data_IF_732774629269
#
_entry.id   IF_732774629269
#
_cell.length_a   1.000
_cell.length_b   1.000
_cell.length_c   1.000
_cell.angle_alpha   90.00
_cell.angle_beta   90.00
_cell.angle_gamma   90.00
#
_symmetry.space_group_name_H-M   'P 1'
#
loop_
_entity.id
_entity.type
_entity.pdbx_description
1 polymer ?
#
# COMPACT_ATOMS: atom_id res chain seq x y z
N UNK A 1 -41.10 -12.74 -7.06
CA UNK A 1 -40.12 -12.76 -6.73
C UNK A 1 -39.87 -13.19 -4.73
N UNK A 2 -40.30 -13.93 -4.80
CA UNK A 2 -40.17 -13.69 -3.00
C UNK A 2 -39.19 -15.74 -2.62
N UNK A 3 -39.07 -16.60 -4.09
CA UNK A 3 -38.16 -17.55 -3.41
C UNK A 3 -36.73 -17.64 -3.92
N UNK A 4 -35.74 -16.37 -3.75
CA UNK A 4 -34.76 -16.82 -3.80
C UNK A 4 -34.05 -15.76 -3.31
N UNK A 5 -33.43 -15.99 -2.01
CA UNK A 5 -32.40 -15.13 -1.48
C UNK A 5 -31.13 -15.12 -1.73
N UNK A 6 -31.03 -13.91 -2.13
CA UNK A 6 -29.07 -13.67 -2.64
C UNK A 6 -28.64 -12.89 -2.17
N UNK A 7 -28.76 -12.77 -0.98
CA UNK A 7 -27.83 -12.59 0.23
C UNK A 7 -28.18 -13.18 1.60
N UNK A 8 -27.45 -13.79 2.44
CA UNK A 8 -26.93 -14.09 3.70
C UNK A 8 -28.29 -12.87 4.79
N UNK A 9 -28.93 -14.42 5.47
CA UNK A 9 -30.09 -13.57 6.01
C UNK A 9 -29.33 -13.35 7.35
N UNK A 10 -28.57 -12.20 8.02
CA UNK A 10 -27.95 -11.68 9.28
C UNK A 10 -28.93 -11.88 10.17
N UNK A 11 -29.60 -13.34 11.57
CA UNK A 11 -30.08 -12.97 12.31
C UNK A 11 -29.39 -12.50 13.79
N UNK A 12 -29.65 -11.59 14.49
CA UNK A 12 -28.25 -11.14 15.27
C UNK A 12 -29.25 -12.52 17.12
N UNK A 13 -28.17 -13.43 17.09
CA UNK A 13 -28.87 -14.88 17.82
C UNK A 13 -28.21 -14.58 19.20
N UNK A 14 -27.16 -13.61 19.76
CA UNK A 14 -26.64 -13.49 20.70
C UNK A 14 -25.84 -12.01 20.50
N UNK A 15 -25.51 -11.00 22.07
CA UNK A 15 -24.91 -10.14 22.24
C UNK A 15 -23.92 -10.36 23.33
N UNK A 16 -22.78 -10.25 23.14
CA UNK A 16 -21.85 -10.13 24.22
C UNK A 16 -20.65 -9.26 24.51
N UNK A 17 -20.14 -9.05 25.14
CA UNK A 17 -19.26 -8.18 25.88
C UNK A 17 -17.97 -8.32 26.11
N UNK A 18 -17.16 -7.26 25.37
CA UNK A 18 -15.96 -8.19 25.45
C UNK A 18 -14.52 -7.35 26.43
N UNK A 19 -14.48 -8.00 27.12
CA UNK A 19 -13.14 -7.28 28.44
C UNK A 19 -12.25 -7.56 28.39
N UNK A 20 -11.28 -7.42 29.51
CA UNK A 20 -9.40 -7.62 29.25
C UNK A 20 -9.41 -8.83 29.68
N UNK A 21 -7.99 -8.95 29.21
CA UNK A 21 -7.27 -10.40 29.77
C UNK A 21 -7.64 -10.83 30.99
N UNK A 22 -7.35 -11.53 31.42
CA UNK A 22 -7.41 -12.55 32.49
C UNK A 22 -5.66 -12.43 33.24
N UNK A 23 -5.50 -12.35 34.73
CA UNK A 23 -4.65 -12.03 35.31
C UNK A 23 -3.07 -12.78 34.91
N UNK A 24 -3.58 -14.11 34.52
CA UNK A 24 -2.73 -15.04 34.48
C UNK A 24 -2.59 -14.89 32.52
N UNK A 25 -3.20 -13.88 31.35
CA UNK A 25 -3.16 -14.17 30.09
C UNK A 25 -3.79 -15.38 29.54
N UNK A 26 -4.44 -15.88 30.20
CA UNK A 26 -4.74 -17.34 29.70
C UNK A 26 -6.57 -17.10 29.49
N UNK A 27 -7.21 -16.09 29.44
CA UNK A 27 -8.71 -16.30 29.45
C UNK A 27 -9.32 -14.63 28.82
N UNK A 28 -10.54 -14.20 28.48
CA UNK A 28 -10.78 -12.98 27.94
C UNK A 28 -12.25 -12.74 29.74
N UNK A 29 -12.23 -11.92 29.61
CA UNK A 29 -13.40 -11.83 30.54
C UNK A 29 -14.81 -11.48 29.54
N UNK A 30 -15.73 -12.37 29.27
CA UNK A 30 -16.91 -11.56 28.56
C UNK A 30 -18.36 -11.63 29.32
N UNK A 31 -19.45 -10.99 28.83
CA UNK A 31 -20.36 -10.64 29.71
C UNK A 31 -21.38 -10.95 28.31
N UNK A 32 -22.45 -11.68 29.00
CA UNK A 32 -23.87 -11.96 27.45
C UNK A 32 -24.65 -11.14 28.19
N UNK A 33 -25.09 -10.46 26.94
CA UNK A 33 -26.58 -9.35 27.12
C UNK A 33 -27.38 -10.28 28.12
N UNK A 34 -27.97 -9.32 28.78
CA UNK A 34 -28.81 -9.64 29.68
C UNK A 34 -28.42 -10.66 31.00
N UNK A 35 -27.08 -10.79 31.27
CA UNK A 35 -26.36 -11.29 32.21
C UNK A 35 -26.25 -11.02 33.36
N UNK A 36 -26.28 -10.92 34.57
CA UNK A 36 -25.29 -10.00 35.82
C UNK A 36 -23.81 -10.95 36.04
N UNK A 37 -23.41 -11.45 35.30
CA UNK A 37 -22.30 -12.72 36.01
C UNK A 37 -20.97 -12.65 34.37
N UNK A 38 -20.23 -12.42 34.72
CA UNK A 38 -19.14 -11.85 33.25
C UNK A 38 -18.53 -13.71 33.37
N UNK A 39 -18.37 -14.39 32.37
CA UNK A 39 -17.15 -15.61 32.55
C UNK A 39 -16.11 -15.01 31.82
N UNK A 40 -15.29 -16.11 32.40
CA UNK A 40 -13.59 -16.30 31.44
C UNK A 40 -13.76 -16.88 30.83
N UNK A 41 -13.69 -16.63 29.50
CA UNK A 41 -13.55 -17.54 28.17
C UNK A 41 -12.47 -17.47 27.58
N UNK A 42 -12.35 -18.52 27.15
CA UNK A 42 -10.84 -19.35 26.05
C UNK A 42 -11.32 -20.13 25.04
N UNK A 43 -10.02 -20.81 24.34
CA UNK A 43 -10.01 -21.21 22.96
C UNK A 43 -9.47 -22.52 23.47
N UNK A 44 -10.69 -23.86 23.64
CA UNK A 44 -9.24 -25.15 23.78
C UNK A 44 -8.46 -25.33 23.28
N UNK A 45 -6.93 -25.36 24.16
CA UNK A 45 -5.47 -25.92 23.56
C UNK A 45 -4.94 -24.53 22.82
N UNK A 46 -5.62 -23.35 23.50
CA UNK A 46 -5.03 -22.15 23.07
C UNK A 46 -4.32 -21.56 24.14
N UNK A 47 -3.11 -20.86 24.07
CA UNK A 47 -3.00 -20.29 25.60
C UNK A 47 -3.21 -19.07 25.45
N UNK A 48 -3.96 -18.52 25.82
CA UNK A 48 -3.98 -16.70 25.38
C UNK A 48 -5.24 -16.00 25.93
N UNK A 49 -6.05 -15.16 25.56
CA UNK A 49 -6.68 -14.03 25.50
C UNK A 49 -7.43 -13.84 23.63
N UNK A 50 -8.56 -14.05 23.84
CA UNK A 50 -9.31 -13.71 22.42
C UNK A 50 -9.79 -12.00 21.97
N UNK A 51 -9.44 -11.51 22.93
CA UNK A 51 -10.28 -10.11 23.05
C UNK A 51 -9.45 -9.31 21.72
N UNK A 52 -8.51 -9.20 21.07
CA UNK A 52 -7.59 -8.92 19.51
C UNK A 52 -8.42 -9.45 18.59
N UNK A 53 -9.24 -10.51 18.59
CA UNK A 53 -10.11 -10.89 17.66
C UNK A 53 -11.22 -10.14 17.82
N UNK A 54 -11.95 -9.64 18.44
CA UNK A 54 -12.89 -8.60 18.73
C UNK A 54 -12.86 -7.47 19.07
N UNK A 55 -11.74 -6.44 18.24
CA UNK A 55 -11.23 -4.83 18.15
C UNK A 55 -11.76 -4.55 16.54
N UNK A 56 -12.80 -3.39 17.30
CA UNK A 56 -14.07 -2.76 17.09
C UNK A 56 -13.08 -1.47 15.66
N UNK A 57 -12.11 -1.41 15.50
CA UNK A 57 -11.41 -0.44 15.08
C UNK A 57 -11.00 -1.23 13.51
N UNK A 58 -12.07 -0.64 12.56
CA UNK A 58 -11.96 -0.97 10.84
C UNK A 58 -10.79 -1.07 9.93
N UNK A 59 -9.50 -0.28 10.81
CA UNK A 59 -8.39 -0.41 10.53
C UNK A 59 -7.52 -1.18 10.57
N UNK A 60 -7.73 -1.65 11.82
CA UNK A 60 -7.08 -3.18 11.64
C UNK A 60 -7.91 -4.71 11.44
N UNK A 61 -8.60 -4.21 10.81
CA UNK A 61 -9.27 -5.67 9.73
C UNK A 61 -8.87 -4.99 8.31
N UNK A 62 -8.20 -3.74 8.03
CA UNK A 62 -7.76 -3.49 6.21
C UNK A 62 -6.70 -4.23 5.97
N UNK A 63 -6.97 -4.73 4.61
CA UNK A 63 -5.85 -5.22 3.98
C UNK A 63 -4.81 -4.18 3.86
N UNK A 64 -3.50 -4.56 3.89
CA UNK A 64 -2.80 -3.72 3.51
C UNK A 64 -2.10 -3.70 2.12
N UNK A 65 -2.31 -4.25 1.39
CA UNK A 65 -2.00 -4.24 0.26
C UNK A 65 -2.59 -2.85 -1.15
N UNK A 66 -0.98 -2.17 -1.82
CA UNK A 66 -1.34 -1.60 -2.37
C UNK A 66 -1.85 -1.89 -3.67
N UNK A 67 -0.49 -3.08 -4.67
CA UNK A 67 -0.71 -3.71 -5.38
C UNK A 67 -0.24 -5.15 -5.12
N UNK A 68 -0.69 -6.13 -5.83
CA UNK A 68 -0.16 -7.59 -5.74
C UNK A 68 -1.08 -8.25 -6.95
N UNK A 69 -0.53 -7.33 -8.13
CA UNK A 69 -0.49 -8.30 -9.70
C UNK A 69 0.89 -9.20 -10.15
N UNK A 70 1.27 -10.22 -10.60
CA UNK A 70 1.87 -11.08 -11.45
C UNK A 70 2.39 -10.90 -12.33
N UNK A 71 3.22 -10.76 -13.06
CA UNK A 71 3.83 -10.46 -14.43
C UNK A 71 2.77 -10.89 -15.39
N UNK A 72 2.10 -11.69 -15.29
CA UNK A 72 1.02 -12.24 -16.43
C UNK A 72 -0.21 -11.09 -16.21
N UNK A 73 -0.52 -10.72 -15.14
CA UNK A 73 -1.44 -10.06 -14.93
C UNK A 73 -1.61 -8.21 -14.93
N UNK A 74 0.12 -8.66 -15.33
CA UNK A 74 0.01 -6.71 -15.44
C UNK A 74 0.31 -6.57 -17.01
N UNK A 75 -0.51 -5.46 -17.85
CA UNK A 75 -1.00 -4.77 -18.97
C UNK A 75 0.76 -3.96 -18.81
N UNK A 76 0.12 -3.00 -18.35
CA UNK A 76 0.92 -1.53 -18.46
C UNK A 76 1.52 -1.22 -16.90
N UNK A 77 2.76 -0.26 -16.81
CA UNK A 77 2.77 0.70 -15.54
C UNK A 77 3.58 1.55 -15.99
N UNK A 78 2.63 3.18 -15.96
CA UNK A 78 3.05 4.22 -16.10
C UNK A 78 3.67 5.27 -14.83
N UNK A 79 4.73 5.68 -15.04
CA UNK A 79 5.37 6.17 -13.74
C UNK A 79 5.60 7.35 -14.36
N UNK A 80 5.30 8.46 -13.52
CA UNK A 80 4.92 10.11 -13.95
C UNK A 80 5.79 10.56 -12.57
N UNK A 81 7.10 11.62 -12.86
CA UNK A 81 7.66 12.17 -11.71
C UNK A 81 7.24 13.91 -12.01
N UNK A 82 6.82 14.51 -11.37
CA UNK A 82 6.73 15.77 -11.78
C UNK A 82 7.97 16.17 -11.43
N UNK A 83 7.99 16.93 -12.39
CA UNK A 83 9.32 18.47 -12.63
C UNK A 83 10.60 17.46 -12.91
N UNK A 84 10.33 15.95 -13.39
CA UNK A 84 11.40 15.43 -14.15
C UNK A 84 10.71 14.77 -15.40
N UNK A 85 9.55 15.18 -16.31
CA UNK A 85 9.32 14.78 -17.63
C UNK A 85 10.09 13.72 -18.20
N UNK A 86 11.60 14.38 -18.54
CA UNK A 86 12.48 13.28 -18.89
C UNK A 86 12.79 11.71 -18.02
N UNK A 87 11.89 11.64 -16.99
CA UNK A 87 12.43 10.76 -15.59
C UNK A 87 11.40 9.84 -16.30
N UNK A 88 10.23 10.24 -16.46
CA UNK A 88 8.81 9.77 -16.41
C UNK A 88 8.67 8.39 -17.85
N UNK A 89 7.71 7.33 -17.68
CA UNK A 89 7.81 6.69 -18.70
C UNK A 89 7.08 5.97 -18.65
N UNK A 90 6.58 4.66 -19.79
CA UNK A 90 5.33 3.72 -19.56
C UNK A 90 6.33 2.26 -20.16
N UNK A 91 5.95 1.26 -19.10
CA UNK A 91 6.78 -0.49 -19.59
C UNK A 91 5.12 -0.81 -19.70
N UNK A 92 4.76 -2.04 -21.01
CA UNK A 92 4.18 -2.27 -21.34
C UNK A 92 4.72 -3.66 -21.32
N UNK A 93 3.60 -4.78 -20.81
CA UNK A 93 3.69 -6.17 -20.86
C UNK A 93 3.06 -6.78 -22.35
N UNK A 94 3.76 -7.10 -23.49
CA UNK A 94 3.31 -7.74 -24.54
C UNK A 94 2.87 -8.87 -24.34
N UNK A 95 2.06 -9.49 -23.94
CA UNK A 95 1.69 -10.90 -23.41
C UNK A 95 2.85 -11.58 -22.82
N UNK A 96 2.82 -10.99 -21.93
CA UNK A 96 4.38 -12.13 -21.49
C UNK A 96 5.43 -12.88 -22.65
N UNK A 97 5.27 -12.18 -23.67
CA UNK A 97 6.06 -12.92 -24.76
C UNK A 97 7.68 -11.28 -24.67
N UNK A 98 7.04 -10.25 -24.56
CA UNK A 98 8.16 -9.15 -24.85
C UNK A 98 7.70 -8.00 -23.67
N UNK A 99 8.88 -6.99 -23.10
CA UNK A 99 8.52 -5.46 -22.85
C UNK A 99 8.73 -4.69 -23.94
N UNK A 100 8.35 -3.42 -23.72
CA UNK A 100 8.52 -2.15 -24.76
C UNK A 100 8.10 -1.16 -23.68
N UNK A 101 9.56 -0.47 -23.86
CA UNK A 101 9.51 1.00 -22.89
C UNK A 101 9.42 1.93 -23.64
N UNK A 102 8.32 3.18 -23.40
CA UNK A 102 8.06 4.30 -23.98
C UNK A 102 8.51 5.62 -22.71
N UNK A 103 8.66 6.35 -23.35
CA UNK A 103 8.64 7.88 -22.62
C UNK A 103 7.29 7.99 -22.38
N UNK A 104 6.84 9.43 -21.27
CA UNK A 104 6.00 9.54 -20.69
C UNK A 104 6.40 11.42 -20.84
N UNK A 105 5.14 12.25 -20.81
CA UNK A 105 4.32 12.35 -21.63
C UNK A 105 4.25 12.22 -23.88
N UNK A 106 5.85 12.08 -24.19
CA UNK A 106 5.75 12.00 -25.64
C UNK A 106 5.45 10.85 -26.29
N UNK A 107 5.33 9.83 -25.64
CA UNK A 107 5.11 8.35 -26.43
C UNK A 107 5.98 7.84 -26.96
N UNK A 108 7.26 8.12 -26.93
CA UNK A 108 8.54 7.75 -28.28
C UNK A 108 8.87 6.66 -27.64
N UNK A 109 8.89 5.38 -28.24
CA UNK A 109 9.63 3.76 -28.21
C UNK A 109 11.07 4.17 -27.76
N UNK A 110 11.42 3.70 -26.62
CA UNK A 110 12.83 3.52 -25.96
C UNK A 110 13.15 1.97 -26.34
N UNK A 111 13.97 1.76 -27.39
CA UNK A 111 14.57 0.37 -28.14
C UNK A 111 15.40 -0.13 -27.58
N UNK A 112 16.25 0.53 -26.79
CA UNK A 112 17.38 0.15 -26.03
C UNK A 112 17.55 0.50 -24.57
N UNK A 113 16.92 -0.25 -23.77
CA UNK A 113 16.86 -0.51 -22.67
C UNK A 113 17.36 -1.89 -22.08
N UNK A 114 17.92 -1.97 -21.02
CA UNK A 114 17.81 -3.39 -19.90
C UNK A 114 16.85 -4.06 -19.83
N UNK A 115 16.03 -5.06 -20.63
CA UNK A 115 14.37 -5.65 -20.52
C UNK A 115 15.13 -6.61 -18.97
N UNK A 116 16.04 -6.98 -18.58
CA UNK A 116 15.97 -7.80 -17.07
C UNK A 116 15.91 -6.42 -15.96
N UNK A 117 16.19 -5.49 -16.26
CA UNK A 117 15.64 -4.43 -15.42
C UNK A 117 14.85 -4.13 -15.44
N UNK A 118 13.91 -4.05 -16.48
CA UNK A 118 12.05 -3.92 -16.50
C UNK A 118 10.87 -4.51 -16.06
N UNK A 119 12.12 -6.16 -16.41
CA UNK A 119 11.01 -7.34 -16.16
C UNK A 119 11.23 -7.07 -14.17
N UNK A 120 12.79 -7.19 -13.49
CA UNK A 120 12.60 -7.05 -12.42
C UNK A 120 11.47 -5.93 -11.40
N UNK A 121 11.56 -4.60 -12.19
CA UNK A 121 10.63 -3.94 -11.64
C UNK A 121 9.60 -4.08 -11.89
N UNK A 122 8.68 -4.89 -13.20
CA UNK A 122 7.30 -5.35 -13.32
C UNK A 122 6.97 -6.55 -11.98
N UNK A 123 8.33 -7.44 -11.96
CA UNK A 123 7.98 -8.18 -10.65
C UNK A 123 7.66 -8.01 -9.26
N UNK A 124 8.10 -6.57 -9.27
CA UNK A 124 8.15 -5.43 -7.76
C UNK A 124 6.68 -5.98 -7.48
N UNK A 125 5.68 -5.70 -8.20
CA UNK A 125 4.43 -5.36 -8.19
C UNK A 125 3.29 -6.27 -7.51
N UNK A 126 3.84 -7.43 -7.49
CA UNK A 126 3.30 -8.60 -6.71
C UNK A 126 2.98 -8.54 -5.34
N UNK A 127 3.99 -8.14 -4.77
CA UNK A 127 3.22 -7.72 -3.12
C UNK A 127 4.05 -6.58 -2.66
N UNK A 128 3.18 -5.38 -2.65
CA UNK A 128 3.45 -3.85 -1.95
C UNK A 128 2.34 -3.94 -1.00
N UNK A 129 2.67 -3.42 -0.15
CA UNK A 129 1.99 -3.00 0.83
C UNK A 129 2.21 -1.57 1.69
N UNK A 130 0.88 -0.98 2.20
CA UNK A 130 0.81 0.07 2.73
C UNK A 130 1.52 -0.35 4.50
N UNK A 131 2.28 0.62 5.20
CA UNK A 131 3.13 0.35 6.74
C UNK A 131 1.51 0.64 7.69
N UNK A 132 0.94 1.58 7.44
CA UNK A 132 -0.11 1.62 8.20
C UNK A 132 -1.06 2.92 7.35
N UNK A 133 -2.33 2.84 7.48
CA UNK A 133 -3.61 4.29 7.19
C UNK A 133 -3.46 5.09 8.34
N UNK A 134 -3.89 6.31 7.57
CA UNK A 134 -3.50 7.82 8.46
C UNK A 134 -4.91 8.48 8.66
N UNK A 135 -5.64 7.41 9.08
CA UNK A 135 -7.00 8.11 9.63
C UNK A 135 -7.21 9.20 10.68
N UNK A 136 -6.30 9.40 11.20
CA UNK A 136 -6.05 10.24 12.05
C UNK A 136 -5.23 11.57 11.90
N UNK A 137 -4.65 11.58 11.03
CA UNK A 137 -4.28 12.63 10.87
C UNK A 137 -4.96 14.33 10.51
N UNK A 138 -4.30 14.87 10.97
CA UNK A 138 -4.52 16.39 11.17
C UNK A 138 -5.22 16.78 9.53
N UNK A 139 -6.54 16.73 9.18
CA UNK A 139 -7.20 17.93 8.09
C UNK A 139 -6.73 18.49 7.23
N UNK A 140 -6.21 19.67 7.97
CA UNK A 140 -4.97 20.55 7.11
C UNK A 140 -3.32 20.46 6.96
N UNK A 141 -2.98 19.64 7.20
CA UNK A 141 -1.86 18.70 7.42
C UNK A 141 -1.95 17.65 6.20
N UNK A 142 -2.90 17.27 5.68
CA UNK A 142 -3.31 16.58 4.82
C UNK A 142 -3.64 17.14 3.68
N UNK A 143 -4.20 18.31 3.92
CA UNK A 143 -4.51 19.02 2.70
C UNK A 143 -3.44 19.99 2.19
N UNK A 144 -2.51 20.48 3.14
CA UNK A 144 -0.93 21.01 2.88
C UNK A 144 -0.58 19.73 1.81
N UNK A 145 -0.92 18.63 1.94
CA UNK A 145 0.70 17.46 1.56
C UNK A 145 -0.20 17.43 0.24
N UNK A 146 -1.59 17.12 0.03
CA UNK A 146 -2.12 16.69 -0.98
C UNK A 146 -2.28 18.04 -2.03
N UNK A 147 -1.59 19.03 -1.92
CA UNK A 147 -1.90 20.22 -2.35
C UNK A 147 -0.53 20.49 -3.14
N UNK A 148 0.05 20.05 -2.73
CA UNK A 148 1.88 19.83 -3.08
C UNK A 148 2.33 18.74 -4.44
N UNK A 149 3.03 18.98 -4.87
CA UNK A 149 3.25 18.27 -6.11
C UNK A 149 3.74 16.99 -5.76
N UNK A 150 3.58 15.94 -6.82
CA UNK A 150 3.51 14.22 -5.75
C UNK A 150 4.92 13.94 -6.79
N UNK A 151 6.13 13.15 -5.71
CA UNK A 151 6.87 12.54 -5.90
C UNK A 151 7.26 11.96 -7.10
N UNK A 152 6.53 10.95 -6.79
CA UNK A 152 6.16 10.02 -7.98
C UNK A 152 4.44 9.74 -8.41
N UNK A 153 3.97 9.23 -9.51
CA UNK A 153 2.52 8.67 -9.53
C UNK A 153 3.10 7.54 -10.42
N UNK A 154 2.63 6.49 -9.39
CA UNK A 154 2.63 5.34 -10.42
C UNK A 154 0.90 4.59 -10.67
N UNK A 155 1.05 4.36 -11.77
CA UNK A 155 -0.28 3.97 -12.46
C UNK A 155 -0.46 2.18 -12.98
N UNK A 156 -0.70 1.74 -12.41
CA UNK A 156 -0.68 -0.21 -13.29
C UNK A 156 -1.90 -0.55 -13.64
N UNK A 157 -1.92 -0.66 -15.05
CA UNK A 157 -3.25 -1.20 -15.49
C UNK A 157 -2.98 -3.12 -15.82
N UNK A 158 -4.16 -3.66 -15.11
CA UNK A 158 -3.86 -4.82 -15.42
C UNK A 158 -4.39 -5.56 -16.70
N UNK A 159 -4.07 -6.67 -16.88
CA UNK A 159 -4.22 -7.04 -18.23
C UNK A 159 -6.61 -7.26 -18.53
N UNK A 160 -7.23 -6.96 -16.95
CA UNK A 160 -8.59 -6.75 -17.45
C UNK A 160 -8.75 -5.50 -17.87
N UNK A 161 -7.88 -4.27 -17.81
CA UNK A 161 -8.25 -2.74 -18.36
C UNK A 161 -8.77 -2.41 -16.99
N UNK A 162 -7.97 -3.11 -15.66
CA UNK A 162 -8.50 -2.40 -14.70
C UNK A 162 -7.11 -1.37 -13.80
N UNK A 163 -7.05 -0.24 -14.11
CA UNK A 163 -5.97 0.53 -13.26
C UNK A 163 -6.19 1.17 -12.21
N UNK A 164 -5.08 0.76 -11.35
CA UNK A 164 -4.76 1.52 -10.00
C UNK A 164 -3.62 2.41 -9.58
N UNK A 165 -3.99 3.59 -9.10
CA UNK A 165 -2.76 4.28 -8.89
C UNK A 165 -2.83 4.74 -7.89
N UNK A 166 -1.07 4.74 -7.22
CA UNK A 166 -0.96 5.43 -6.24
C UNK A 166 0.27 6.89 -6.57
N UNK A 167 -0.16 7.82 -5.69
CA UNK A 167 0.50 9.18 -5.67
C UNK A 167 1.45 9.14 -4.36
N UNK A 168 2.43 9.33 -4.36
CA UNK A 168 3.30 9.48 -2.98
C UNK A 168 3.76 10.74 -3.09
N UNK A 169 4.42 11.11 -1.85
CA UNK A 169 4.64 12.60 -1.58
C UNK A 169 5.53 12.26 -0.22
N UNK A 170 6.44 13.37 -0.25
CA UNK A 170 7.66 13.17 0.74
C UNK A 170 7.42 13.59 2.23
N UNK A 171 7.74 12.94 3.00
CA UNK A 171 6.91 12.70 4.23
C UNK A 171 8.64 13.52 5.10
N UNK A 172 7.73 14.65 6.16
CA UNK A 172 8.69 15.33 6.74
C UNK A 172 9.83 14.47 7.22
N UNK A 173 11.27 14.81 7.56
CA UNK A 173 12.25 14.19 8.29
C UNK A 173 11.75 14.74 9.64
N UNK A 174 12.66 14.18 10.31
CA UNK A 174 12.86 14.28 11.48
C UNK A 174 14.17 15.06 12.37
N UNK A 175 15.06 15.91 11.00
CA UNK A 175 16.49 16.48 11.45
C UNK A 175 17.73 15.95 11.61
N UNK A 176 17.42 14.62 10.74
CA UNK A 176 18.42 13.99 10.26
C UNK A 176 19.39 14.79 9.67
N UNK A 177 20.77 14.28 9.26
CA UNK A 177 22.23 15.32 8.42
C UNK A 177 22.27 14.26 7.89
N UNK A 178 22.74 14.85 6.90
CA UNK A 178 23.65 14.32 5.78
C UNK A 178 25.07 14.40 6.43
N UNK A 179 26.33 13.82 5.52
CA UNK A 179 27.99 13.55 5.84
C UNK A 179 28.42 15.35 6.02
N UNK A 180 27.41 16.10 5.35
CA UNK A 180 28.32 17.04 5.75
C UNK A 180 27.74 18.33 6.60
N UNK A 181 26.66 18.03 7.42
CA UNK A 181 25.85 18.44 8.50
C UNK A 181 24.95 19.09 8.34
N UNK A 182 24.47 19.11 6.59
CA UNK A 182 23.53 19.62 6.67
C UNK A 182 21.52 18.73 6.75
N UNK A 183 20.69 20.06 7.40
CA UNK A 183 19.60 18.90 8.13
C UNK A 183 19.07 17.95 6.60
N UNK A 184 18.27 17.04 6.50
CA UNK A 184 17.42 16.32 5.14
C UNK A 184 16.25 16.54 5.77
N UNK A 185 15.22 17.45 4.57
CA UNK A 185 14.47 18.11 5.32
C UNK A 185 13.26 16.71 5.26
N UNK A 186 13.65 15.28 4.53
CA UNK A 186 12.63 14.47 3.79
C UNK A 186 13.03 13.44 4.97
N UNK A 187 11.56 12.22 5.32
CA UNK A 187 12.12 10.94 5.70
C UNK A 187 12.95 10.28 4.51
N UNK A 188 13.87 9.51 5.33
CA UNK A 188 14.87 8.68 4.44
C UNK A 188 14.19 7.12 4.51
N UNK A 189 13.24 6.81 5.28
CA UNK A 189 12.55 5.27 5.11
C UNK A 189 11.26 5.02 4.66
N UNK A 190 10.41 6.68 4.29
CA UNK A 190 9.37 6.58 4.77
C UNK A 190 8.65 7.96 3.47
N UNK A 191 7.64 7.42 2.84
CA UNK A 191 6.91 8.23 2.17
C UNK A 191 5.51 8.49 2.51
N UNK A 192 5.08 9.14 2.53
CA UNK A 192 3.55 9.40 2.26
C UNK A 192 2.75 8.87 1.13
N UNK A 193 1.37 8.33 0.85
CA UNK A 193 1.08 7.85 -0.35
C UNK A 193 -0.58 7.57 -0.62
N UNK A 194 -1.00 8.55 -1.31
CA UNK A 194 -2.63 8.32 -1.71
C UNK A 194 -3.42 6.93 -2.83
N UNK A 195 -3.47 5.95 -2.15
CA UNK A 195 -4.04 5.14 -2.47
C UNK A 195 -5.87 5.20 -2.96
N UNK A 196 -5.76 3.68 -3.64
CA UNK A 196 -7.50 3.37 -3.95
C UNK A 196 -8.15 4.75 -4.50
N UNK A 197 -7.46 5.36 -5.43
CA UNK A 197 -8.31 6.30 -6.13
C UNK A 197 -8.01 7.66 -5.38
N UNK A 198 -7.66 8.18 -4.17
CA UNK A 198 -7.72 9.04 -3.13
C UNK A 198 -8.72 8.87 -2.31
N UNK A 199 -9.26 7.89 -2.25
CA UNK A 199 -9.50 7.58 -0.72
C UNK A 199 -9.19 7.64 0.68
N UNK A 200 -7.84 6.40 0.34
CA UNK A 200 -7.13 6.04 1.66
C UNK A 200 -5.54 6.48 1.27
N UNK A 201 -5.43 8.03 2.82
CA UNK A 201 -3.71 8.55 2.77
C UNK A 201 -3.12 6.94 3.76
N UNK A 202 -2.10 6.69 3.44
CA UNK A 202 -1.39 5.92 3.78
C UNK A 202 0.21 6.21 3.99
N UNK A 203 0.54 5.30 4.90
CA UNK A 203 2.27 5.60 4.79
C UNK A 203 2.97 4.33 4.19
N UNK A 204 4.00 4.44 3.57
CA UNK A 204 4.96 3.76 2.84
C UNK A 204 6.01 3.46 3.21
N UNK A 205 6.66 2.36 2.84
CA UNK A 205 8.66 2.25 3.52
C UNK A 205 9.03 2.59 1.81
N UNK A 206 10.44 2.84 2.07
CA UNK A 206 11.20 2.60 0.94
C UNK A 206 11.16 0.98 0.58
N UNK A 207 11.38 0.58 2.03
CA UNK A 207 12.23 -0.81 2.33
C UNK A 207 10.89 -1.89 1.19
N UNK A 208 9.90 -1.24 1.30
CA UNK A 208 8.98 -1.74 0.17
C UNK A 208 8.68 -1.66 -1.14
N UNK A 209 9.08 -0.09 -1.34
CA UNK A 209 8.71 0.22 -2.62
C UNK A 209 10.00 0.91 -3.64
N UNK A 210 11.18 0.64 -2.77
CA UNK A 210 12.50 0.78 -3.88
C UNK A 210 12.36 0.25 -5.06
N UNK A 211 12.02 -0.84 -5.02
CA UNK A 211 11.80 -1.50 -6.63
C UNK A 211 10.90 -1.33 -7.47
N UNK A 212 9.93 -0.47 -7.25
CA UNK A 212 9.02 0.07 -8.09
C UNK A 212 9.37 1.84 -7.71
N UNK A 213 9.59 2.79 -6.91
CA UNK A 213 10.63 3.83 -7.40
C UNK A 213 11.72 3.93 -7.91
N UNK A 214 11.36 4.07 -9.30
CA UNK A 214 12.51 3.74 -10.17
C UNK A 214 12.10 4.95 -11.14
N UNK A 215 13.07 5.74 -11.65
CA UNK A 215 13.52 6.28 -12.96
C UNK A 215 13.37 5.93 -14.15
N UNK A 216 13.08 6.57 -15.21
CA UNK A 216 12.96 6.03 -16.65
C UNK A 216 15.02 5.45 -16.99
N UNK A 217 15.84 6.84 -16.32
CA UNK A 217 17.35 6.08 -16.39
C UNK A 217 17.99 5.13 -15.86
N UNK A 218 17.14 4.72 -14.63
CA UNK A 218 17.56 3.19 -14.15
C UNK A 218 17.28 2.16 -15.29
N UNK A 219 16.43 2.21 -16.03
CA UNK A 219 16.54 0.96 -17.41
C UNK A 219 17.76 1.37 -18.53
N UNK A 220 18.22 2.11 -18.59
CA UNK A 220 19.53 3.10 -19.55
C UNK A 220 20.43 2.08 -18.92
N UNK A 221 20.94 1.36 -20.26
CA UNK A 221 22.28 0.77 -19.65
C UNK A 221 23.41 0.93 -19.72
N UNK A 222 23.73 2.89 -19.19
CA UNK A 222 24.39 3.63 -18.90
C UNK A 222 24.65 3.94 -17.60
N UNK A 223 23.38 3.43 -17.22
CA UNK A 223 23.24 3.75 -15.74
C UNK A 223 23.90 3.86 -14.96
N UNK A 224 25.14 4.68 -14.64
CA UNK A 224 26.25 4.75 -13.27
C UNK A 224 25.67 3.72 -12.05
N UNK A 225 25.19 2.89 -11.43
CA UNK A 225 24.81 2.61 -10.70
C UNK A 225 25.35 3.37 -9.13
N UNK A 226 24.85 3.99 -8.65
CA UNK A 226 24.94 4.57 -7.34
C UNK A 226 23.73 5.71 -6.59
N UNK A 227 23.59 4.95 -5.79
CA UNK A 227 23.46 5.72 -4.01
C UNK A 227 24.36 4.80 -3.78
#
# INVERSE_FOLDING_TARGET
>A
FNTIRWFPHEKLTKVYYVGGATQNNRGTYMLMENSSTPFVTFIPGFRGYVSPRYMPMENVWRDYKVFRKSLPEIAAVQVEIPGKENESFVITNNGNTSISLYSYPENQPIPDFDTLAALNFLTGFRNLNFESIQSNMDPLKKDSILSSSPFMIITLTDTSGVSNTVETYFKEGYGDVDMDGNIIPYDLDRLWALVNDGEDFVMIQYFSFDKVLRPRSFFLKDFPGSL
#
